data_IF_840697198649
#
_entry.id   IF_840697198649
#
_cell.length_a   1.000
_cell.length_b   1.000
_cell.length_c   1.000
_cell.angle_alpha   90.00
_cell.angle_beta   90.00
_cell.angle_gamma   90.00
#
_symmetry.space_group_name_H-M   'P 1'
#
loop_
_entity.id
_entity.type
_entity.pdbx_description
1 polymer ?
#
# COMPACT_ATOMS: atom_id res chain seq x y z
N UNK A 1 -6.49 14.31 23.56
CA UNK A 1 -7.03 14.75 22.06
C UNK A 1 -5.71 15.00 20.90
N UNK A 2 -4.99 16.10 21.04
CA UNK A 2 -3.78 16.07 20.62
C UNK A 2 -2.75 14.80 19.95
N UNK A 3 -2.34 14.23 21.50
CA UNK A 3 -1.61 13.21 21.87
C UNK A 3 -1.87 11.99 20.75
N UNK A 4 -3.63 11.88 20.85
CA UNK A 4 -4.00 10.70 20.23
C UNK A 4 -4.28 11.32 18.33
N UNK A 5 -4.67 11.99 18.11
CA UNK A 5 -4.03 12.63 16.47
C UNK A 5 -2.70 12.87 15.57
N UNK A 6 -1.53 12.69 17.16
CA UNK A 6 -0.47 12.22 16.88
C UNK A 6 0.38 11.25 16.79
N UNK A 7 -0.98 10.16 17.20
CA UNK A 7 -0.49 8.77 17.46
C UNK A 7 -1.06 8.25 15.98
N UNK A 8 -2.44 8.66 15.66
CA UNK A 8 -2.90 8.62 14.31
C UNK A 8 -1.87 9.10 13.07
N UNK A 9 -1.40 10.19 13.23
CA UNK A 9 -0.75 10.66 12.26
C UNK A 9 0.90 9.65 12.37
N UNK A 10 1.61 9.88 13.35
CA UNK A 10 2.85 8.80 13.39
C UNK A 10 2.26 7.47 12.96
N UNK A 11 1.35 6.71 13.19
CA UNK A 11 1.67 5.32 12.76
C UNK A 11 1.20 5.35 11.01
N UNK A 12 0.26 6.01 10.56
CA UNK A 12 -0.18 6.32 9.17
C UNK A 12 1.37 6.50 8.76
N UNK A 13 2.00 7.48 8.96
CA UNK A 13 3.34 7.74 8.33
C UNK A 13 4.15 6.53 8.47
N UNK A 14 4.72 5.73 9.57
CA UNK A 14 5.25 4.65 9.58
C UNK A 14 4.99 3.27 8.84
N UNK A 15 3.35 3.26 8.88
CA UNK A 15 3.03 2.37 7.68
C UNK A 15 3.30 2.31 6.18
N UNK A 16 4.20 3.45 6.01
CA UNK A 16 4.54 3.35 4.24
C UNK A 16 6.01 2.60 4.34
N UNK A 17 6.58 2.93 5.59
CA UNK A 17 7.59 1.97 5.91
C UNK A 17 7.05 0.72 5.91
N UNK A 18 6.26 0.35 6.43
CA UNK A 18 5.68 -1.13 7.32
C UNK A 18 5.39 -1.91 5.92
N UNK A 19 4.41 -0.96 4.68
CA UNK A 19 3.78 -1.62 3.77
C UNK A 19 5.72 -1.64 2.69
N UNK A 20 6.08 -0.57 2.39
CA UNK A 20 7.73 -1.01 1.76
C UNK A 20 8.33 -2.37 2.11
N UNK A 21 8.17 -2.60 3.60
CA UNK A 21 9.70 -3.47 4.06
C UNK A 21 8.08 -5.13 4.00
N UNK A 22 7.69 -4.95 4.11
CA UNK A 22 6.47 -6.00 3.89
C UNK A 22 6.57 -6.11 2.48
N UNK A 23 5.96 -5.48 2.00
CA UNK A 23 6.06 -5.44 0.29
C UNK A 23 7.77 -6.20 -0.49
N UNK A 24 8.57 -5.61 0.38
CA UNK A 24 10.28 -6.31 -0.44
C UNK A 24 10.55 -7.38 0.26
N UNK A 25 10.70 -7.74 1.69
CA UNK A 25 11.14 -9.05 2.15
C UNK A 25 9.69 -9.93 2.23
N UNK A 26 8.61 -9.88 2.79
CA UNK A 26 7.49 -10.88 2.75
C UNK A 26 7.18 -11.13 1.38
N UNK A 27 6.54 -9.91 0.71
CA UNK A 27 5.49 -10.71 -0.53
C UNK A 27 6.38 -10.89 -1.62
N UNK A 28 7.42 -10.36 -1.86
CA UNK A 28 8.82 -10.41 -2.87
C UNK A 28 9.61 -11.39 -2.16
N UNK A 29 8.87 -12.23 -0.66
CA UNK A 29 9.95 -12.89 -0.15
C UNK A 29 9.49 -14.62 -0.03
N UNK A 30 9.34 -14.74 1.63
CA UNK A 30 8.20 -15.73 1.91
C UNK A 30 6.88 -15.92 1.71
N UNK A 31 6.27 -14.92 1.21
CA UNK A 31 4.87 -14.80 0.78
C UNK A 31 4.66 -14.92 -0.84
N UNK A 32 5.92 -15.15 -1.55
CA UNK A 32 5.53 -14.94 -2.98
C UNK A 32 4.45 -15.59 -3.48
N UNK A 33 3.67 -16.95 -3.26
CA UNK A 33 3.12 -17.56 -3.86
C UNK A 33 1.39 -16.79 -3.55
N UNK A 34 1.69 -15.90 -2.58
CA UNK A 34 0.28 -14.68 -2.98
C UNK A 34 0.33 -13.73 -3.70
N UNK A 35 1.65 -13.20 -3.74
CA UNK A 35 1.48 -12.23 -4.41
C UNK A 35 2.15 -12.07 -6.26
N UNK A 36 2.48 -13.87 -6.41
CA UNK A 36 2.93 -13.92 -8.11
C UNK A 36 1.94 -13.93 -8.58
N UNK A 37 0.60 -13.77 -8.37
CA UNK A 37 -0.66 -13.44 -9.00
C UNK A 37 -0.43 -12.44 -9.94
N UNK A 38 -0.67 -11.25 -8.82
CA UNK A 38 -0.23 -10.24 -8.48
C UNK A 38 0.49 -9.22 -10.10
N UNK A 39 1.85 -9.99 -9.96
CA UNK A 39 2.45 -9.94 -11.28
C UNK A 39 2.85 -10.35 -12.06
N UNK A 40 2.00 -11.74 -12.05
CA UNK A 40 1.97 -12.52 -13.40
C UNK A 40 0.55 -12.47 -13.47
N UNK A 41 -0.20 -11.15 -13.86
CA UNK A 41 -1.53 -11.06 -14.04
C UNK A 41 -2.19 -12.42 -14.65
N UNK A 42 -3.30 -12.77 -13.84
CA UNK A 42 -4.12 -14.54 -14.22
C UNK A 42 -5.51 -14.00 -14.83
N UNK A 43 -6.17 -14.56 -15.70
CA UNK A 43 -7.42 -14.17 -15.83
C UNK A 43 -8.41 -14.13 -14.27
N UNK A 44 -9.00 -13.12 -13.92
CA UNK A 44 -9.58 -13.11 -12.58
C UNK A 44 -10.18 -11.68 -12.19
N UNK A 45 -11.06 -11.61 -11.10
CA UNK A 45 -10.96 -10.55 -10.73
C UNK A 45 -10.52 -10.39 -9.32
N UNK A 46 -10.16 -11.76 -8.58
CA UNK A 46 -9.47 -11.56 -7.54
C UNK A 46 -8.40 -12.12 -7.72
N UNK A 47 -7.65 -12.36 -6.51
CA UNK A 47 -5.76 -12.15 -6.48
C UNK A 47 -5.62 -12.80 -5.29
N UNK A 48 -4.41 -14.36 -5.16
CA UNK A 48 -4.11 -14.38 -4.31
C UNK A 48 -3.74 -13.15 -3.33
N UNK A 49 -2.81 -11.76 -4.06
CA UNK A 49 -2.79 -10.84 -2.98
C UNK A 49 -4.00 -10.27 -2.32
N UNK A 50 -5.28 -10.49 -2.92
CA UNK A 50 -6.21 -9.76 -2.22
C UNK A 50 -5.75 -9.98 -0.23
N UNK A 51 -5.39 -11.36 -0.14
CA UNK A 51 -5.12 -11.93 1.36
C UNK A 51 -4.22 -10.61 2.27
N UNK A 52 -3.36 -9.82 1.69
CA UNK A 52 -2.52 -9.32 2.51
C UNK A 52 -3.29 -7.80 3.03
N UNK A 53 -4.96 -7.82 2.62
CA UNK A 53 -5.58 -7.00 3.16
C UNK A 53 -5.92 -7.79 4.47
N UNK A 54 -6.26 -8.60 4.30
CA UNK A 54 -6.81 -9.58 5.47
C UNK A 54 -5.42 -9.48 6.81
N UNK A 55 -4.11 -10.04 6.41
CA UNK A 55 -2.94 -10.21 6.98
C UNK A 55 -2.26 -8.95 7.78
N UNK A 56 -2.82 -7.86 6.95
CA UNK A 56 -2.94 -6.21 7.28
C UNK A 56 -3.98 -5.76 8.39
N UNK A 57 -5.52 -6.19 8.22
CA UNK A 57 -6.23 -5.90 9.38
C UNK A 57 -6.06 -6.66 10.41
N UNK A 58 -5.43 -7.78 10.60
CA UNK A 58 -5.42 -8.74 12.00
C UNK A 58 -4.63 -7.53 12.83
N UNK A 59 -3.71 -6.70 13.12
CA UNK A 59 -2.80 -6.26 13.41
C UNK A 59 -3.64 -4.65 14.35
N UNK A 60 -4.40 -4.08 13.05
CA UNK A 60 -5.18 -3.20 13.29
C UNK A 60 -6.44 -3.54 13.84
N UNK A 61 -7.24 -5.02 13.53
CA UNK A 61 -8.24 -5.44 14.55
C UNK A 61 -7.80 -5.38 15.83
N UNK A 62 -6.25 -6.33 16.41
CA UNK A 62 -6.34 -6.28 17.38
C UNK A 62 -5.82 -5.19 18.05
N UNK A 63 -5.47 -4.25 17.63
CA UNK A 63 -5.36 -2.42 18.13
C UNK A 63 -6.51 -1.90 18.67
N UNK A 64 -7.52 -2.14 17.47
CA UNK A 64 -8.72 -1.82 18.07
C UNK A 64 -9.66 -2.47 18.97
N UNK A 65 -9.73 -3.77 19.52
CA UNK A 65 -10.73 -4.71 20.37
C UNK A 65 -9.45 -4.06 21.54
N UNK A 66 -8.40 -4.26 21.78
CA UNK A 66 -7.36 -4.12 22.87
C UNK A 66 -7.64 -2.67 23.57
N UNK A 67 -7.87 -2.09 22.69
CA UNK A 67 -7.54 -0.36 22.80
C UNK A 67 -9.01 -0.09 23.47
N UNK A 68 -10.17 -0.88 22.93
CA UNK A 68 -11.58 -0.54 23.51
C UNK A 68 -12.14 -1.43 24.97
N UNK A 69 -11.37 -2.12 25.14
CA UNK A 69 -11.38 -2.83 26.39
C UNK A 69 -10.62 -2.34 27.37
N UNK A 70 -9.81 -1.38 26.87
CA UNK A 70 -9.06 -0.57 27.95
C UNK A 70 -9.42 0.68 28.16
N UNK A 71 -10.36 1.02 27.71
CA UNK A 71 -11.06 2.73 27.65
C UNK A 71 -10.90 3.34 26.77
N UNK A 72 -10.44 2.88 25.61
CA UNK A 72 -9.90 3.54 24.53
C UNK A 72 -8.25 4.18 24.43
N UNK A 73 -7.61 3.65 24.61
CA UNK A 73 -6.38 4.16 25.13
C UNK A 73 -5.62 4.25 23.50
N UNK A 74 -4.37 4.69 23.65
CA UNK A 74 -3.52 4.93 22.50
C UNK A 74 -3.37 3.79 21.58
N UNK A 75 -3.87 2.11 22.00
CA UNK A 75 -3.86 1.26 20.59
C UNK A 75 -4.59 1.39 20.09
N UNK A 76 -5.89 1.99 20.50
CA UNK A 76 -6.75 2.70 19.67
C UNK A 76 -6.90 2.95 18.61
N UNK A 77 -5.84 4.20 18.68
CA UNK A 77 -5.32 5.15 17.68
C UNK A 77 -3.88 4.71 16.96
N UNK A 78 -3.38 3.76 16.89
CA UNK A 78 -2.72 2.88 16.25
C UNK A 78 -3.65 2.15 15.33
N UNK A 79 -4.49 1.67 16.05
CA UNK A 79 -5.89 0.47 15.26
C UNK A 79 -6.13 1.70 13.94
N UNK A 80 -6.53 2.72 14.28
CA UNK A 80 -7.06 4.07 13.55
C UNK A 80 -5.69 4.56 12.09
N UNK A 81 -4.51 4.79 12.86
CA UNK A 81 -4.09 4.78 12.26
C UNK A 81 -3.49 3.67 10.74
N UNK A 82 -3.35 2.62 11.41
CA UNK A 82 -3.42 1.37 10.50
C UNK A 82 -4.32 1.73 9.55
N UNK A 83 -5.79 1.14 9.69
CA UNK A 83 -7.13 1.15 9.11
C UNK A 83 -6.86 2.45 7.95
N UNK A 84 -6.55 3.64 8.65
CA UNK A 84 -6.23 4.68 7.17
C UNK A 84 -5.68 4.41 5.95
N UNK A 85 -4.01 3.29 6.59
CA UNK A 85 -3.37 3.51 5.94
C UNK A 85 -3.91 2.56 4.85
N UNK A 86 -4.40 0.99 5.67
CA UNK A 86 -4.74 0.23 4.14
C UNK A 86 -6.09 0.66 3.49
N UNK A 87 -6.73 1.69 3.77
CA UNK A 87 -7.78 2.33 3.49
C UNK A 87 -7.34 3.20 1.92
N UNK A 88 -6.00 3.93 2.35
CA UNK A 88 -5.22 4.50 1.48
C UNK A 88 -4.48 3.98 0.15
N UNK A 89 -3.99 2.94 0.80
CA UNK A 89 -3.39 1.81 0.02
C UNK A 89 -4.21 1.38 -0.76
N UNK A 90 -5.61 0.60 -0.12
CA UNK A 90 -6.21 -0.13 -1.60
C UNK A 90 -7.16 0.94 -2.32
N UNK A 91 -7.53 2.42 -1.77
CA UNK A 91 -7.94 3.44 -2.64
C UNK A 91 -7.02 3.47 -3.57
N UNK A 92 -5.69 3.62 -3.62
CA UNK A 92 -4.43 4.31 -4.45
C UNK A 92 -3.78 3.11 -5.44
N UNK A 93 -3.99 1.81 -4.74
CA UNK A 93 -3.46 0.48 -5.50
C UNK A 93 -4.62 -0.25 -6.36
N UNK A 94 -5.70 -0.21 -5.70
CA UNK A 94 -6.67 -1.20 -6.45
C UNK A 94 -7.48 -0.33 -7.77
N UNK A 95 -7.92 1.12 -6.89
CA UNK A 95 -8.97 2.31 -7.74
C UNK A 95 -8.13 2.66 -8.68
N UNK A 96 -6.83 3.38 -7.87
CA UNK A 96 -5.96 4.49 -9.09
C UNK A 96 -4.95 3.49 -9.85
N UNK A 97 -4.08 3.23 -9.23
CA UNK A 97 -2.91 2.10 -10.27
C UNK A 97 -3.39 1.16 -10.90
N UNK A 98 -4.17 -0.12 -10.26
CA UNK A 98 -4.57 -1.43 -11.14
C UNK A 98 -6.40 -1.01 -11.72
N UNK A 99 -6.41 -0.80 -11.51
CA UNK A 99 -8.27 0.02 -12.00
C UNK A 99 -8.92 -1.08 -11.79
N UNK A 100 -8.47 -2.44 -11.24
CA UNK A 100 -9.74 -3.13 -10.58
C UNK A 100 -11.02 -3.22 -10.72
N UNK A 101 -11.43 -1.88 -9.78
CA UNK A 101 -12.60 -1.05 -10.11
C UNK A 101 -12.72 0.54 -10.80
N UNK A 102 -13.71 0.60 -11.96
CA UNK A 102 -13.31 1.88 -12.99
C UNK A 102 -13.72 3.19 -11.92
N UNK A 103 -13.21 3.49 -10.99
CA UNK A 103 -13.81 4.77 -10.46
C UNK A 103 -12.52 5.61 -10.99
N UNK A 104 -13.18 6.81 -11.10
CA UNK A 104 -11.59 7.37 -10.83
C UNK A 104 -10.43 7.29 -12.04
N UNK A 105 -10.85 6.33 -13.22
CA UNK A 105 -10.10 5.93 -14.35
C UNK A 105 -9.39 7.39 -14.58
N UNK A 106 -9.91 8.45 -15.01
CA UNK A 106 -9.71 9.92 -15.76
C UNK A 106 -8.49 10.86 -14.49
N UNK A 107 -8.37 10.20 -13.44
CA UNK A 107 -7.69 11.01 -12.47
C UNK A 107 -6.58 10.78 -13.38
N UNK A 108 -5.69 12.37 -13.43
CA UNK A 108 -4.34 12.51 -13.79
C UNK A 108 -3.63 13.75 -13.74
N UNK A 109 -3.30 13.86 -12.35
CA UNK A 109 -2.35 14.61 -11.68
C UNK A 109 -0.85 14.66 -11.46
N UNK A 110 0.11 15.20 -11.12
CA UNK A 110 2.07 14.90 -11.43
C UNK A 110 1.72 13.84 -10.43
N UNK A 111 1.59 13.87 -9.03
CA UNK A 111 1.17 12.81 -8.48
C UNK A 111 1.03 11.05 -8.67
N UNK A 112 -0.43 11.27 -9.13
CA UNK A 112 -0.96 10.12 -10.09
C UNK A 112 0.22 9.51 -10.83
N UNK A 113 0.86 10.01 -11.70
CA UNK A 113 1.39 10.01 -12.88
C UNK A 113 2.78 9.28 -12.31
N UNK A 114 3.21 10.22 -11.12
CA UNK A 114 4.10 9.42 -10.71
C UNK A 114 4.58 8.27 -9.57
N UNK A 115 3.30 7.99 -9.08
CA UNK A 115 2.72 6.81 -8.30
C UNK A 115 2.74 5.34 -9.34
N UNK A 116 1.50 5.93 -10.57
CA UNK A 116 1.76 4.91 -11.82
C UNK A 116 2.48 4.25 -11.80
N UNK A 117 3.62 5.44 -12.79
CA UNK A 117 5.01 5.24 -13.28
C UNK A 117 6.07 4.46 -12.16
N UNK A 118 5.45 4.82 -11.04
CA UNK A 118 6.97 4.10 -10.43
C UNK A 118 6.17 2.36 -10.07
N UNK A 119 4.55 2.15 -9.73
CA UNK A 119 4.48 0.92 -9.40
C UNK A 119 4.74 0.17 -10.95
N UNK A 120 4.28 0.99 -12.45
CA UNK A 120 4.75 0.32 -13.38
C UNK A 120 5.90 -0.48 -13.83
N UNK A 121 6.74 0.20 -13.32
CA UNK A 121 8.01 -0.17 -13.25
C UNK A 121 8.42 -1.33 -12.02
N UNK A 122 7.45 -1.52 -11.16
CA UNK A 122 8.11 -2.16 -10.25
C UNK A 122 7.23 -3.71 -10.71
N UNK A 123 6.29 -3.69 -11.34
CA UNK A 123 5.47 -4.93 -12.17
C UNK A 123 6.03 -5.16 -13.01
N UNK A 124 6.86 -4.37 -14.16
CA UNK A 124 7.99 -4.68 -15.17
C UNK A 124 8.81 -6.05 -14.53
N UNK A 125 9.14 -6.57 -13.41
CA UNK A 125 9.50 -7.62 -13.31
C UNK A 125 8.77 -8.44 -12.99
N UNK A 126 8.66 -9.56 -13.36
CA UNK A 126 7.73 -10.15 -12.93
C UNK A 126 8.00 -11.50 -11.92
N UNK A 127 9.07 -11.75 -11.48
CA UNK A 127 9.73 -12.56 -10.66
C UNK A 127 9.93 -11.86 -9.78
N UNK A 128 10.21 -12.59 -8.49
CA UNK A 128 10.19 -12.00 -7.03
C UNK A 128 11.72 -11.03 -7.19
N UNK A 129 12.85 -11.71 -7.55
CA UNK A 129 13.78 -11.05 -7.55
C UNK A 129 14.09 -9.66 -8.45
N UNK A 130 14.57 -8.83 -8.28
CA UNK A 130 15.42 -7.57 -9.18
C UNK A 130 14.02 -6.67 -9.53
N UNK A 131 12.72 -6.47 -8.47
CA UNK A 131 12.31 -5.50 -8.35
C UNK A 131 12.79 -4.30 -7.76
N UNK A 132 12.03 -3.22 -8.29
CA UNK A 132 12.69 -1.64 -8.10
C UNK A 132 11.21 -1.14 -7.88
N UNK A 133 11.43 0.15 -6.53
CA UNK A 133 10.04 0.72 -6.03
C UNK A 133 9.34 -0.50 -5.50
N UNK A 134 9.37 -1.08 -4.17
CA UNK A 134 8.70 -1.57 -3.27
C UNK A 134 7.44 -0.83 -2.32
N UNK A 135 7.68 1.10 -2.45
CA UNK A 135 6.74 1.50 -1.48
C UNK A 135 5.05 1.93 -2.16
N UNK A 136 4.43 2.45 -1.96
CA UNK A 136 2.94 2.68 -2.52
C UNK A 136 2.41 4.57 -2.16
N UNK A 137 3.04 5.08 -1.42
CA UNK A 137 2.59 6.78 -1.39
C UNK A 137 3.42 7.23 -1.57
N UNK A 138 5.07 6.85 -0.94
CA UNK A 138 6.08 7.74 -1.55
C UNK A 138 6.58 6.93 -2.40
N UNK A 139 6.72 7.87 -3.80
CA UNK A 139 7.85 7.38 -5.44
C UNK A 139 8.94 8.04 -4.95
N UNK A 140 9.77 7.24 -5.65
CA UNK A 140 11.23 8.15 -5.60
C UNK A 140 11.07 9.61 -6.65
N UNK A 141 12.16 10.45 -6.48
CA UNK A 141 12.31 11.50 -7.03
C UNK A 141 12.21 11.36 -9.22
N UNK A 142 12.83 10.45 -8.80
CA UNK A 142 13.13 9.98 -10.72
C UNK A 142 11.44 9.82 -11.30
N UNK A 143 10.78 9.15 -10.88
CA UNK A 143 9.03 9.23 -11.59
C UNK A 143 8.60 10.37 -11.58
N UNK A 144 8.87 11.37 -10.87
CA UNK A 144 8.05 13.04 -11.26
C UNK A 144 8.40 13.76 -12.20
N UNK A 145 9.44 13.46 -12.67
CA UNK A 145 9.72 13.70 -14.36
C UNK A 145 8.90 13.49 -15.67
N UNK A 146 8.61 14.53 -16.12
CA UNK A 146 7.87 14.03 -17.38
C UNK A 146 8.87 13.79 -18.62
N UNK A 147 9.31 11.99 -19.28
CA UNK A 147 9.71 11.44 -19.50
C UNK A 147 9.87 12.61 -21.28
N UNK A 148 9.18 13.01 -21.47
CA UNK A 148 9.20 13.68 -22.96
C UNK A 148 10.01 15.10 -22.62
N UNK A 149 10.38 15.38 -21.49
CA UNK A 149 10.99 16.70 -20.77
C UNK A 149 12.62 16.83 -20.40
N UNK A 150 12.89 15.93 -20.82
CA UNK A 150 14.11 14.81 -21.09
C UNK A 150 14.76 14.78 -22.67
N UNK A 151 14.08 15.42 -23.53
CA UNK A 151 14.57 15.48 -25.17
C UNK A 151 15.14 17.06 -25.46
#
# INVERSE_FOLDING_TARGET
MIINVLIVIATFAFMEFMAWFAHKFIMHGLLWCLHKDHHQVEPGFFEKNDSFFLIFAVPSAYCYMSGLIAGGDFRLYIGIGISLYGLCYFLVHDIVIHQRFKIWTHWNNRYVRAIRRAHKMHHKHLGKEQGENFGMLVVPLKYWKDPNTSK
#
